data_IF_813774104284
#
_entry.id   IF_813774104284
#
_cell.length_a   1.000
_cell.length_b   1.000
_cell.length_c   1.000
_cell.angle_alpha   90.00
_cell.angle_beta   90.00
_cell.angle_gamma   90.00
#
_symmetry.space_group_name_H-M   'P 1'
#
loop_
_entity.id
_entity.type
_entity.pdbx_description
1 polymer ?
#
# COMPACT_ATOMS: atom_id res chain seq x y z
N UNK A 1 -3.16 18.32 21.64
CA UNK A 1 -4.25 18.00 21.15
C UNK A 1 -4.35 16.53 20.38
N UNK A 2 -4.98 15.56 20.82
CA UNK A 2 -5.48 14.64 20.11
C UNK A 2 -6.51 14.75 19.11
N UNK A 3 -6.58 14.32 17.82
CA UNK A 3 -7.53 14.64 16.69
C UNK A 3 -8.27 13.71 16.59
N UNK A 4 -9.73 13.66 17.56
CA UNK A 4 -10.73 12.39 17.60
C UNK A 4 -10.98 11.99 16.03
N UNK A 5 -10.62 10.55 16.81
CA UNK A 5 -11.27 9.25 15.66
C UNK A 5 -12.44 9.44 15.49
N UNK A 6 -13.34 10.51 15.35
CA UNK A 6 -14.75 10.39 15.14
C UNK A 6 -14.74 9.87 13.35
N UNK A 7 -15.18 8.43 13.67
CA UNK A 7 -16.21 7.81 12.51
C UNK A 7 -15.51 8.03 11.51
N UNK A 8 -13.99 7.35 10.89
CA UNK A 8 -13.49 7.03 9.43
C UNK A 8 -14.58 5.79 9.10
N UNK A 9 -15.68 5.92 8.64
CA UNK A 9 -16.37 5.01 8.43
C UNK A 9 -16.58 5.46 6.45
N UNK A 10 -15.29 5.39 5.70
CA UNK A 10 -15.29 5.36 4.14
C UNK A 10 -16.41 4.30 3.70
N UNK A 11 -16.88 4.34 2.86
CA UNK A 11 -18.45 3.87 2.20
C UNK A 11 -16.68 3.22 1.20
N UNK A 12 -15.69 3.31 0.45
CA UNK A 12 -14.67 2.94 -0.44
C UNK A 12 -13.23 3.59 -0.03
N UNK A 13 -12.55 2.66 -0.20
CA UNK A 13 -11.12 2.65 -0.57
C UNK A 13 -10.17 2.93 -1.60
N UNK A 14 -10.37 4.07 -1.92
CA UNK A 14 -8.98 3.95 -3.32
C UNK A 14 -7.55 3.59 -3.32
N UNK A 15 -7.44 3.09 -3.67
CA UNK A 15 -5.66 2.41 -3.45
C UNK A 15 -5.03 3.18 -4.70
N UNK A 16 -3.81 3.78 -4.35
CA UNK A 16 -3.18 3.91 -5.66
C UNK A 16 -2.45 2.72 -6.42
N UNK A 17 -2.55 2.92 -7.66
CA UNK A 17 -2.53 1.60 -8.75
C UNK A 17 -1.02 2.66 -9.16
N UNK A 18 -0.09 1.13 -9.48
CA UNK A 18 1.36 1.53 -9.52
C UNK A 18 1.97 0.42 -10.46
N UNK A 19 3.09 0.35 -11.32
CA UNK A 19 3.60 -0.71 -11.66
C UNK A 19 4.92 -1.46 -11.15
N UNK A 20 5.01 -2.39 -11.05
CA UNK A 20 6.15 -2.93 -10.55
C UNK A 20 7.62 -1.94 -9.89
N UNK A 21 8.16 -1.77 -11.37
CA UNK A 21 9.12 -0.55 -10.90
C UNK A 21 8.90 0.26 -10.06
N UNK A 22 7.74 1.37 -10.18
CA UNK A 22 7.35 2.19 -9.37
C UNK A 22 7.09 1.70 -7.56
N UNK A 23 6.64 0.46 -7.51
CA UNK A 23 6.14 -0.19 -6.33
C UNK A 23 7.80 -0.74 -5.56
N UNK A 24 9.04 -0.84 -5.95
CA UNK A 24 9.81 -1.52 -6.07
C UNK A 24 11.18 0.14 -5.75
N UNK A 25 10.66 1.08 -6.06
CA UNK A 25 11.39 2.26 -5.87
C UNK A 25 10.38 3.16 -4.43
N UNK A 26 9.70 2.61 -4.32
CA UNK A 26 8.62 3.41 -3.31
C UNK A 26 9.07 3.64 -2.03
N UNK A 27 9.34 4.57 -1.46
CA UNK A 27 9.51 4.87 0.22
C UNK A 27 8.27 4.20 0.76
N UNK A 28 8.04 3.49 1.15
CA UNK A 28 6.53 3.24 2.03
C UNK A 28 6.19 2.90 3.35
N UNK A 29 5.65 3.50 4.53
CA UNK A 29 4.96 2.87 5.50
C UNK A 29 4.84 1.67 5.78
N UNK A 30 5.24 0.71 6.97
CA UNK A 30 4.23 -0.43 7.28
C UNK A 30 3.20 -0.36 6.96
N UNK A 31 2.31 -1.35 6.07
CA UNK A 31 0.60 -0.97 5.97
C UNK A 31 0.24 0.23 5.23
N UNK A 32 1.18 0.05 3.90
CA UNK A 32 1.00 0.95 2.83
C UNK A 32 0.27 -0.23 2.31
N UNK A 33 -1.09 0.44 1.24
CA UNK A 33 -1.65 -0.68 0.24
C UNK A 33 -1.39 -0.21 -0.79
N UNK A 34 -1.18 -0.91 -2.22
CA UNK A 34 -0.91 -0.40 -3.55
C UNK A 34 -1.30 -1.12 -4.71
N UNK A 35 -2.26 -1.34 -5.54
CA UNK A 35 -2.71 -2.11 -6.53
C UNK A 35 -1.54 -1.82 -7.45
N UNK A 36 -0.33 -3.47 -7.69
CA UNK A 36 0.39 -3.70 -8.90
C UNK A 36 -0.41 -3.58 -10.15
N UNK A 37 -0.64 -2.90 -11.00
CA UNK A 37 -1.20 -2.89 -12.42
C UNK A 37 -0.63 -3.73 -13.08
N UNK A 38 0.96 -4.01 -12.98
CA UNK A 38 1.68 -4.94 -13.87
C UNK A 38 1.24 -7.07 -13.55
N UNK A 39 1.07 -7.08 -11.82
CA UNK A 39 0.90 -7.90 -11.82
C UNK A 39 -0.45 -8.28 -11.38
N UNK A 40 -1.68 -7.95 -11.53
CA UNK A 40 -3.36 -7.57 -10.99
C UNK A 40 -2.86 -7.82 -9.24
N UNK A 41 -2.08 -7.73 -8.60
CA UNK A 41 -2.13 -7.89 -7.56
C UNK A 41 -2.08 -6.62 -5.98
N UNK A 42 -2.66 -6.85 -5.49
CA UNK A 42 -3.02 -5.80 -4.33
C UNK A 42 -1.54 -6.54 -3.45
N UNK A 43 -0.71 -5.49 -3.37
CA UNK A 43 0.39 -5.38 -2.49
C UNK A 43 0.13 -4.76 -1.23
N UNK A 44 0.96 -5.07 0.23
CA UNK A 44 1.00 -4.56 1.30
C UNK A 44 1.87 -4.58 1.84
N UNK A 45 2.96 -3.17 2.18
CA UNK A 45 4.04 -2.79 2.74
C UNK A 45 4.26 -3.68 4.35
N UNK A 46 5.49 -4.24 3.99
CA UNK A 46 5.63 -5.38 5.78
C UNK A 46 7.07 -4.60 6.16
N UNK A 47 7.94 -3.92 5.73
CA UNK A 47 8.98 -3.36 6.05
C UNK A 47 9.27 -2.08 5.19
N UNK A 48 9.70 -0.83 5.80
CA UNK A 48 9.87 0.07 5.13
C UNK A 48 11.55 0.24 5.33
N UNK A 49 11.58 0.70 3.99
CA UNK A 49 13.65 0.62 3.94
C UNK A 49 13.59 1.24 3.06
N UNK A 50 14.62 2.21 3.24
CA UNK A 50 14.80 3.68 2.52
C UNK A 50 15.06 3.18 0.87
N UNK A 51 14.33 3.65 -0.13
CA UNK A 51 14.46 3.39 -1.21
C UNK A 51 13.74 2.30 -2.13
N UNK A 52 13.22 1.06 -1.37
CA UNK A 52 12.43 0.30 -1.44
C UNK A 52 11.83 -0.27 -0.62
N UNK A 53 10.34 -0.10 -0.62
CA UNK A 53 9.38 -1.03 0.35
C UNK A 53 9.47 -2.89 0.32
N UNK A 54 9.61 -3.15 0.84
CA UNK A 54 9.38 -4.84 1.11
C UNK A 54 7.53 -5.17 1.19
N UNK A 55 7.66 -5.79 -0.05
CA UNK A 55 5.97 -6.10 -0.56
C UNK A 55 5.30 -7.39 -0.53
N UNK A 56 3.93 -7.86 0.40
CA UNK A 56 3.57 -9.07 0.11
C UNK A 56 2.39 -8.72 -0.52
N UNK A 57 2.00 -9.94 -1.28
CA UNK A 57 0.69 -9.61 -2.09
C UNK A 57 -0.58 -10.81 -0.92
N UNK A 58 -1.66 -9.34 -0.82
CA UNK A 58 -2.81 -9.59 -0.08
C UNK A 58 -3.44 -10.29 -0.89
N UNK A 59 -3.65 -10.67 -2.01
CA UNK A 59 -4.72 -11.35 -2.94
C UNK A 59 -3.21 -12.64 -3.26
N UNK A 60 -3.91 -13.91 -2.56
CA UNK A 60 -3.43 -15.37 -3.28
C UNK A 60 -3.89 -15.33 -4.39
N UNK A 61 -2.44 -16.31 -5.19
CA UNK A 61 -2.86 -16.75 -6.72
C UNK A 61 -3.61 -17.77 -6.91
#
# INVERSE_FOLDING_TARGET
>A
MAVPSDNLNPLSLVIPSVTTAVRDVLVSEVGTLVYNTTTGKLNICITAAAGSGNWEAVTSA
#
